data_IF_466004188181
#
_entry.id   IF_466004188181
#
_cell.length_a   1.000
_cell.length_b   1.000
_cell.length_c   1.000
_cell.angle_alpha   90.00
_cell.angle_beta   90.00
_cell.angle_gamma   90.00
#
_symmetry.space_group_name_H-M   'P 1'
#
loop_
_entity.id
_entity.type
_entity.pdbx_description
1 polymer ?
#
# COMPACT_ATOMS: atom_id res chain seq x y z
N UNK A 1 -10.50 -9.92 1.32
CA UNK A 1 -10.94 -8.85 0.75
C UNK A 1 -10.54 -7.34 1.48
N UNK A 2 -10.09 -6.82 0.34
CA UNK A 2 -8.92 -5.73 0.91
C UNK A 2 -9.97 -4.13 0.71
N UNK A 3 -9.84 -3.65 1.66
CA UNK A 3 -10.89 -2.29 1.98
C UNK A 3 -10.40 -1.19 1.64
N UNK A 4 -9.04 -0.68 2.04
CA UNK A 4 -8.08 -0.03 2.31
C UNK A 4 -6.96 -0.29 0.50
N UNK A 5 -6.14 0.38 0.14
CA UNK A 5 -4.67 -0.46 -0.49
C UNK A 5 -3.65 1.18 -0.12
N UNK A 6 -3.05 0.78 0.20
CA UNK A 6 -1.91 2.09 0.54
C UNK A 6 -0.71 1.58 -0.61
N UNK A 7 -0.55 2.69 -1.37
CA UNK A 7 0.78 3.11 -1.97
C UNK A 7 1.60 3.68 -1.43
N UNK A 8 3.06 3.53 -1.49
CA UNK A 8 4.40 3.99 -0.48
C UNK A 8 5.80 3.62 -1.46
N UNK A 9 6.83 4.31 -0.72
CA UNK A 9 8.49 3.93 -1.27
C UNK A 9 8.42 3.31 -0.11
N UNK A 10 9.40 1.97 -0.32
CA UNK A 10 10.22 1.22 0.58
C UNK A 10 10.47 2.17 1.67
N UNK A 11 11.58 3.07 1.50
CA UNK A 11 12.01 3.75 2.33
C UNK A 11 11.08 4.35 3.52
N UNK A 12 9.84 4.60 3.56
CA UNK A 12 8.70 5.17 4.05
C UNK A 12 8.07 4.10 5.12
N UNK A 13 8.55 2.79 5.72
CA UNK A 13 7.85 1.59 5.82
C UNK A 13 7.68 1.89 7.15
N UNK A 14 8.76 2.73 7.92
CA UNK A 14 7.86 2.83 9.40
C UNK A 14 6.76 4.05 9.59
N UNK A 15 6.72 4.61 8.52
CA UNK A 15 5.81 5.72 8.51
C UNK A 15 4.23 5.03 8.32
N UNK A 16 4.68 4.41 7.33
CA UNK A 16 3.38 3.53 6.86
C UNK A 16 2.97 2.29 7.39
N UNK A 17 3.83 1.70 8.29
CA UNK A 17 2.75 0.71 9.14
C UNK A 17 2.29 1.20 10.24
N UNK A 18 2.59 2.82 10.90
CA UNK A 18 2.04 3.23 11.49
C UNK A 18 0.48 3.49 11.20
N UNK A 19 0.49 4.02 9.62
CA UNK A 19 -0.65 4.63 9.01
C UNK A 19 -1.52 3.32 8.89
N UNK A 20 -1.15 1.81 8.41
CA UNK A 20 -1.36 1.26 8.11
C UNK A 20 -2.06 0.40 9.57
N UNK A 21 -1.50 0.70 10.27
CA UNK A 21 -2.17 0.12 11.52
C UNK A 21 -3.31 1.11 12.34
N UNK A 22 -3.23 2.62 11.80
CA UNK A 22 -4.10 3.67 12.33
C UNK A 22 -5.68 3.24 11.68
N UNK A 23 -5.32 2.73 10.48
CA UNK A 23 -6.61 2.48 9.85
C UNK A 23 -7.23 1.10 9.65
N UNK A 24 -6.81 -0.22 10.34
CA UNK A 24 -6.79 -1.20 10.98
C UNK A 24 -7.52 -1.18 12.10
N UNK A 25 -7.07 0.03 12.92
CA UNK A 25 -8.05 0.14 14.24
C UNK A 25 -9.28 0.76 14.09
N UNK A 26 -9.71 1.71 12.94
CA UNK A 26 -10.77 1.83 12.69
C UNK A 26 -11.92 0.93 11.65
N UNK A 27 -11.02 -0.63 11.76
CA UNK A 27 -11.75 -1.98 11.47
C UNK A 27 -11.93 -1.97 9.73
N UNK A 28 -11.12 -1.31 9.22
CA UNK A 28 -10.77 -1.60 7.76
C UNK A 28 -9.70 -3.08 7.37
N UNK A 29 -9.86 -3.60 6.53
CA UNK A 29 -8.60 -4.17 6.11
C UNK A 29 -7.84 -3.69 4.94
N UNK A 30 -6.57 -3.25 5.52
CA UNK A 30 -5.42 -2.60 4.77
C UNK A 30 -4.45 -3.27 4.20
N UNK A 31 -4.57 -3.11 2.88
CA UNK A 31 -3.10 -4.10 2.29
C UNK A 31 -1.96 -3.15 1.73
N UNK A 32 -0.74 -3.27 2.06
CA UNK A 32 0.21 -2.50 1.78
C UNK A 32 1.56 -3.76 1.04
N UNK A 33 2.19 -3.32 0.86
CA UNK A 33 3.33 -3.88 -0.53
C UNK A 33 4.35 -4.56 0.62
N UNK A 34 4.13 -4.77 1.65
CA UNK A 34 5.29 -5.10 2.00
C UNK A 34 5.40 -6.65 2.33
N UNK A 35 3.97 -7.45 1.92
CA UNK A 35 4.35 -8.97 1.46
C UNK A 35 4.45 -9.77 0.01
N UNK A 36 4.28 -8.62 -0.74
CA UNK A 36 4.98 -9.16 -2.24
C UNK A 36 6.00 -10.04 -2.76
N UNK A 37 5.95 -10.65 -3.03
CA UNK A 37 7.50 -11.02 -3.56
C UNK A 37 7.92 -10.68 -4.57
N UNK A 38 9.46 -10.77 -4.69
CA UNK A 38 9.97 -9.85 -5.40
C UNK A 38 10.10 -10.51 -6.68
N UNK A 39 9.56 -11.30 -7.06
CA UNK A 39 9.49 -12.07 -8.61
C UNK A 39 8.25 -12.06 -9.06
N UNK A 40 6.89 -11.46 -8.57
CA UNK A 40 5.95 -10.81 -9.12
C UNK A 40 5.91 -9.62 -9.80
N UNK A 41 5.42 -9.23 -10.90
CA UNK A 41 5.44 -8.12 -11.54
C UNK A 41 4.28 -7.45 -11.18
N UNK A 42 5.05 -6.34 -10.34
CA UNK A 42 4.31 -5.18 -8.87
C UNK A 42 3.23 -4.66 -9.76
N UNK A 43 2.76 -4.57 -11.08
CA UNK A 43 1.84 -3.85 -11.58
C UNK A 43 0.48 -5.19 -12.06
N UNK A 44 1.20 -6.23 -12.15
CA UNK A 44 -0.61 -6.88 -12.09
C UNK A 44 -0.92 -7.27 -10.84
N UNK A 45 -0.21 -7.09 -9.97
CA UNK A 45 -0.53 -7.61 -8.54
C UNK A 45 -1.50 -6.25 -7.84
N UNK A 46 -0.98 -4.57 -8.17
CA UNK A 46 -1.27 -3.49 -7.93
C UNK A 46 -2.97 -3.57 -8.87
N UNK A 47 -2.92 -3.59 -10.44
CA UNK A 47 -3.83 -3.68 -10.91
C UNK A 47 -5.55 -4.52 -10.43
N UNK A 48 -5.35 -5.49 -10.00
CA UNK A 48 -6.28 -6.44 -9.56
C UNK A 48 -6.27 -5.74 -8.21
N UNK A 49 -5.43 -5.75 -7.17
CA UNK A 49 -5.90 -5.16 -6.12
C UNK A 49 -6.67 -3.80 -6.09
N UNK A 50 -6.31 -3.07 -7.13
CA UNK A 50 -6.81 -1.63 -6.83
C UNK A 50 -8.22 -1.74 -7.25
N UNK A 51 -8.54 -2.76 -8.16
CA UNK A 51 -9.76 -2.96 -8.71
C UNK A 51 -11.13 -3.65 -7.81
N UNK A 52 -10.33 -4.21 -6.70
CA UNK A 52 -10.96 -4.91 -5.43
C UNK A 52 -10.69 -3.60 -4.18
N UNK A 53 -10.11 -2.70 -4.19
CA UNK A 53 -9.81 -2.47 -2.99
C UNK A 53 -10.98 -0.98 -2.85
N UNK A 54 -11.84 -0.82 -1.89
CA UNK A 54 -13.02 0.45 -1.89
C UNK A 54 -12.12 1.81 -1.46
N UNK A 55 -10.91 1.95 -1.02
CA UNK A 55 -10.22 2.85 -1.09
C UNK A 55 -8.98 2.83 -1.75
N UNK A 56 -7.63 4.01 -1.74
CA UNK A 56 -5.92 3.82 -2.15
C UNK A 56 -5.83 5.14 -1.10
N UNK A 57 -5.11 5.27 -0.43
CA UNK A 57 -3.97 5.92 0.63
C UNK A 57 -2.89 5.88 -0.22
N UNK A 58 -2.22 7.38 -0.90
CA UNK A 58 -0.96 7.38 -1.93
C UNK A 58 0.16 7.98 -0.71
N UNK A 59 0.92 7.64 -0.07
CA UNK A 59 2.07 8.74 0.86
C UNK A 59 2.95 9.58 -0.32
N UNK A 60 2.62 10.47 0.24
CA UNK A 60 3.78 11.51 -0.44
C UNK A 60 5.35 11.78 -0.17
N UNK A 61 5.92 11.24 -0.18
CA UNK A 61 7.95 11.74 -0.05
C UNK A 61 8.56 11.92 -1.22
N UNK A 62 9.77 12.55 -0.58
CA UNK A 62 10.92 12.92 -1.62
C UNK A 62 11.33 11.51 -2.44
N UNK A 63 11.01 11.06 -1.51
CA UNK A 63 11.65 9.40 -2.43
C UNK A 63 10.60 8.84 -3.08
N UNK A 64 9.26 9.04 -2.48
CA UNK A 64 8.39 8.47 -3.63
C UNK A 64 7.65 9.14 -4.86
N UNK A 65 8.31 10.41 -5.01
CA UNK A 65 8.56 11.02 -6.21
C UNK A 65 9.69 10.61 -7.25
N UNK A 66 10.55 9.83 -6.72
CA UNK A 66 11.51 9.10 -7.27
C UNK A 66 11.42 8.01 -8.10
N UNK A 67 10.32 7.20 -7.35
CA UNK A 67 10.23 5.67 -7.88
C UNK A 67 8.84 5.85 -9.11
N UNK A 68 9.62 5.17 -10.10
CA UNK A 68 8.70 4.65 -11.37
C UNK A 68 7.57 3.56 -10.74
#
# INVERSE_FOLDING_TARGET
MVDVFISWSRNDHARVAMLARAVEAEGCAVWWDADVPPHQSYVDVITAKIGAARAAIVVWSADAVKSE
#
